data_IF_696714160836
#
_entry.id   IF_696714160836
#
_cell.length_a   1.000
_cell.length_b   1.000
_cell.length_c   1.000
_cell.angle_alpha   90.00
_cell.angle_beta   90.00
_cell.angle_gamma   90.00
#
_symmetry.space_group_name_H-M   'P 1'
#
loop_
_entity.id
_entity.type
_entity.pdbx_description
1 polymer ?
#
# COMPACT_ATOMS: atom_id res chain seq x y z
N UNK A 1 28.23 -9.75 1.48
CA UNK A 1 27.16 -10.93 2.30
C UNK A 1 26.21 -10.22 3.69
N UNK A 2 26.90 -8.57 4.03
CA UNK A 2 25.80 -8.63 5.40
C UNK A 2 25.11 -7.43 4.62
N UNK A 3 25.41 -6.49 3.70
CA UNK A 3 24.89 -5.63 3.25
C UNK A 3 23.57 -6.27 2.47
N UNK A 4 23.60 -7.12 1.50
CA UNK A 4 22.56 -7.30 0.45
C UNK A 4 21.16 -8.28 1.81
N UNK A 5 22.05 -8.37 2.79
CA UNK A 5 20.99 -9.03 3.80
C UNK A 5 20.09 -7.88 4.89
N UNK A 6 21.12 -6.80 5.07
CA UNK A 6 20.74 -5.34 5.53
C UNK A 6 19.31 -4.67 4.38
N UNK A 7 19.93 -4.32 3.56
CA UNK A 7 19.09 -4.38 1.98
C UNK A 7 17.98 -4.94 1.78
N UNK A 8 17.62 -6.38 2.06
CA UNK A 8 16.74 -7.31 2.08
C UNK A 8 16.12 -7.20 3.22
N UNK A 9 16.55 -6.69 4.34
CA UNK A 9 16.14 -6.84 5.92
C UNK A 9 14.82 -4.91 5.88
N UNK A 10 15.70 -4.12 4.89
CA UNK A 10 15.18 -2.83 4.88
C UNK A 10 14.12 -2.52 3.55
N UNK A 11 14.20 -3.63 2.87
CA UNK A 11 13.51 -3.89 1.47
C UNK A 11 11.89 -4.41 2.13
N UNK A 12 12.29 -5.14 3.57
CA UNK A 12 11.03 -5.52 4.30
C UNK A 12 10.32 -4.25 5.26
N UNK A 13 10.54 -2.88 5.01
CA UNK A 13 9.70 -1.75 4.88
C UNK A 13 8.20 -2.07 4.42
N UNK A 14 7.41 -3.16 4.42
CA UNK A 14 6.29 -3.35 5.05
C UNK A 14 6.33 -3.31 6.90
N UNK A 15 5.63 -2.34 7.11
CA UNK A 15 5.88 -2.50 8.78
C UNK A 15 5.27 -4.01 9.18
N UNK A 16 6.41 -4.42 9.69
CA UNK A 16 6.63 -5.65 10.22
C UNK A 16 5.51 -6.29 11.37
N UNK A 17 4.65 -6.60 11.24
CA UNK A 17 3.38 -6.38 11.73
C UNK A 17 1.95 -6.46 11.38
N UNK A 18 1.63 -6.54 9.82
CA UNK A 18 0.19 -6.78 9.91
C UNK A 18 0.17 -8.34 9.50
N UNK A 19 -0.88 -8.87 10.69
CA UNK A 19 -1.67 -10.15 10.93
C UNK A 19 -2.12 -10.37 9.02
N UNK A 20 -1.17 -11.40 8.50
CA UNK A 20 -1.58 -11.50 6.98
C UNK A 20 -2.12 -12.85 7.45
N UNK A 21 -3.16 -13.62 6.53
CA UNK A 21 -4.04 -14.84 6.45
C UNK A 21 -4.13 -15.47 4.82
N UNK A 22 -3.85 -16.71 4.80
CA UNK A 22 -3.63 -17.17 3.14
C UNK A 22 -5.00 -17.77 3.02
N UNK A 23 -5.94 -17.37 1.37
CA UNK A 23 -6.94 -17.89 0.97
C UNK A 23 -6.87 -18.44 -0.55
N UNK A 24 -7.11 -19.12 -1.11
CA UNK A 24 -6.84 -19.50 -2.42
C UNK A 24 -5.63 -19.54 -2.99
N UNK A 25 -4.19 -19.65 -1.90
CA UNK A 25 -3.18 -19.58 -2.01
C UNK A 25 -2.35 -18.02 -2.54
N UNK A 26 -3.63 -17.01 -2.22
CA UNK A 26 -3.06 -15.66 -2.09
C UNK A 26 -3.07 -15.05 -0.40
N UNK A 27 -1.96 -14.31 -0.14
CA UNK A 27 -1.79 -13.53 1.24
C UNK A 27 -2.26 -12.48 1.01
N UNK A 28 -3.31 -12.28 2.04
CA UNK A 28 -4.36 -10.78 2.49
C UNK A 28 -3.76 -10.26 3.61
N UNK A 29 -3.60 -9.01 3.88
CA UNK A 29 -4.24 -8.12 4.31
C UNK A 29 -5.12 -7.64 5.22
N UNK A 30 -5.42 -7.57 5.99
CA UNK A 30 -6.79 -7.17 6.71
C UNK A 30 -6.86 -5.38 6.77
N UNK A 31 -8.02 -5.11 6.37
CA UNK A 31 -7.62 -3.35 6.10
C UNK A 31 -7.54 -2.79 7.63
N UNK A 32 -8.26 -3.45 8.59
CA UNK A 32 -8.10 -2.86 10.46
C UNK A 32 -6.34 -3.09 10.52
N UNK A 33 -5.63 -3.64 9.92
CA UNK A 33 -4.11 -3.10 9.99
C UNK A 33 -3.42 -2.19 9.14
N UNK A 34 -4.35 -1.61 8.21
CA UNK A 34 -3.19 -0.99 7.62
C UNK A 34 -2.95 0.76 8.16
N UNK A 35 -2.46 1.19 8.68
CA UNK A 35 -2.02 2.53 9.27
C UNK A 35 -3.36 3.76 8.84
N UNK A 36 -3.76 4.33 10.01
CA UNK A 36 -4.88 5.37 9.83
C UNK A 36 -4.65 6.67 8.65
N UNK A 37 -3.19 6.92 8.66
CA UNK A 37 -3.45 7.45 7.46
C UNK A 37 -3.46 7.57 6.66
N UNK A 38 -3.19 6.24 5.92
CA UNK A 38 -3.66 5.76 4.93
C UNK A 38 -4.88 5.42 4.49
N UNK A 39 -6.17 5.65 5.47
CA UNK A 39 -7.29 5.06 5.50
C UNK A 39 -7.94 5.94 4.43
N UNK A 40 -7.91 7.49 4.05
CA UNK A 40 -8.42 7.98 3.07
C UNK A 40 -7.78 8.17 1.41
N UNK A 41 -6.44 7.32 1.36
CA UNK A 41 -5.80 7.62 0.06
C UNK A 41 -6.01 6.26 -0.66
N UNK A 42 -5.59 5.17 0.62
CA UNK A 42 -6.04 3.55 -0.48
C UNK A 42 -7.24 3.55 -0.91
N UNK A 43 -8.40 3.67 -0.65
CA UNK A 43 -9.81 3.65 -0.90
C UNK A 43 -9.83 4.10 -2.24
N UNK A 44 -9.25 5.56 -2.26
CA UNK A 44 -9.69 6.18 -3.62
C UNK A 44 -8.58 5.77 -4.68
N UNK A 45 -7.48 5.35 -3.97
CA UNK A 45 -6.47 4.38 -5.18
C UNK A 45 -7.07 3.32 -6.22
N UNK A 46 -7.68 2.78 -4.60
CA UNK A 46 -8.38 1.74 -5.38
C UNK A 46 -9.32 1.68 -6.57
N UNK A 47 -10.12 2.66 -6.28
CA UNK A 47 -11.19 2.84 -7.30
C UNK A 47 -10.84 3.27 -8.21
N UNK A 48 -9.62 4.25 -8.36
CA UNK A 48 -8.82 4.23 -10.05
C UNK A 48 -8.82 3.22 -10.60
N UNK A 49 -8.53 1.94 -10.23
CA UNK A 49 -8.27 0.72 -10.73
C UNK A 49 -9.15 -0.28 -10.56
N UNK A 50 -10.43 -0.11 -11.28
CA UNK A 50 -11.66 -1.07 -11.32
C UNK A 50 -11.18 -2.31 -12.02
N UNK A 51 -10.42 -2.97 -12.34
CA UNK A 51 -9.85 -4.60 -12.52
C UNK A 51 -9.51 -5.19 -11.85
N UNK A 52 -8.86 -4.25 -10.27
CA UNK A 52 -8.55 -4.90 -9.13
C UNK A 52 -9.52 -5.47 -8.38
N UNK A 53 -10.46 -4.95 -8.57
CA UNK A 53 -12.14 -4.85 -7.28
C UNK A 53 -13.28 -5.44 -8.00
N UNK A 54 -13.11 -5.80 -9.13
CA UNK A 54 -13.99 -6.79 -9.84
C UNK A 54 -14.28 -8.14 -9.00
N UNK A 55 -15.72 -8.62 -8.16
CA UNK A 55 -16.18 -8.78 -7.40
C UNK A 55 -16.18 -10.46 -7.54
N UNK A 56 -16.07 -10.84 -9.24
CA UNK A 56 -16.45 -11.73 -9.51
C UNK A 56 -14.79 -12.74 -10.11
N UNK A 57 -13.77 -12.21 -9.83
CA UNK A 57 -12.59 -12.60 -9.88
C UNK A 57 -11.50 -13.26 -9.17
N UNK A 58 -11.48 -14.69 -9.48
CA UNK A 58 -10.47 -15.44 -8.17
C UNK A 58 -9.52 -14.72 -7.89
N UNK A 59 -8.84 -13.74 -8.57
CA UNK A 59 -7.98 -13.01 -8.55
C UNK A 59 -8.50 -11.60 -8.03
N UNK A 60 -9.20 -11.18 -7.80
CA UNK A 60 -9.59 -9.60 -7.07
C UNK A 60 -8.99 -9.31 -5.65
N UNK A 61 -8.15 -8.45 -5.74
CA UNK A 61 -7.05 -8.07 -4.65
C UNK A 61 -7.81 -7.46 -3.46
N UNK A 62 -9.28 -7.34 -3.42
CA UNK A 62 -10.05 -6.70 -2.27
C UNK A 62 -11.37 -8.23 -2.27
N UNK A 63 -11.41 -8.08 -1.16
CA UNK A 63 -12.47 -9.33 -0.60
C UNK A 63 -12.73 -8.98 0.99
N UNK A 64 -14.07 -9.66 1.34
CA UNK A 64 -14.21 -9.98 2.72
C UNK A 64 -13.86 -10.97 3.34
N UNK A 65 -13.37 -11.01 4.21
CA UNK A 65 -12.31 -11.53 5.56
C UNK A 65 -13.52 -12.62 5.34
N UNK A 66 -14.15 -12.75 5.86
CA UNK A 66 -15.46 -13.85 6.54
C UNK A 66 -16.73 -13.38 5.19
N UNK A 67 -17.17 -14.46 4.11
CA UNK A 67 -18.04 -13.75 3.45
C UNK A 67 -19.59 -14.09 3.63
N UNK A 68 -20.33 -12.60 3.54
CA UNK A 68 -21.80 -12.07 3.58
C UNK A 68 -21.41 -11.94 5.35
N UNK A 69 -20.24 -11.66 6.17
CA UNK A 69 -20.39 -11.08 7.17
C UNK A 69 -19.38 -10.01 7.35
N UNK A 70 -20.30 -8.79 6.51
CA UNK A 70 -19.65 -6.95 6.79
C UNK A 70 -19.41 -6.83 8.22
N UNK A 71 -19.71 -7.19 9.03
CA UNK A 71 -18.37 -7.18 10.79
C UNK A 71 -16.95 -7.41 10.52
N UNK A 72 -16.83 -8.82 9.81
CA UNK A 72 -15.34 -9.20 9.80
C UNK A 72 -14.43 -8.29 9.02
N UNK A 73 -14.96 -7.72 8.23
CA UNK A 73 -14.33 -6.35 7.57
C UNK A 73 -13.62 -7.19 6.46
N UNK A 74 -12.78 -6.17 5.77
CA UNK A 74 -11.85 -6.24 4.50
C UNK A 74 -10.72 -6.66 4.37
N UNK A 75 -10.16 -7.44 3.46
CA UNK A 75 -8.55 -7.40 3.55
C UNK A 75 -8.09 -7.13 1.92
N UNK A 76 -7.05 -6.93 1.42
CA UNK A 76 -6.34 -6.40 0.54
C UNK A 76 -5.15 -7.82 0.48
N UNK A 77 -4.95 -8.20 -0.82
CA UNK A 77 -3.90 -8.54 -1.88
C UNK A 77 -2.46 -8.32 -0.66
N UNK A 78 -1.53 -8.84 -0.52
CA UNK A 78 -0.10 -7.99 -0.69
C UNK A 78 0.50 -8.06 -1.79
N UNK A 79 0.35 -8.37 -2.86
CA UNK A 79 0.30 -7.93 -4.33
C UNK A 79 -0.07 -6.43 -3.90
N UNK A 80 -1.46 -6.19 -4.31
CA UNK A 80 -1.96 -5.14 -4.20
C UNK A 80 -1.40 -3.65 -3.00
N UNK A 81 -1.04 -4.13 -1.81
CA UNK A 81 -1.08 -3.50 -0.92
C UNK A 81 0.81 -3.07 -1.52
N UNK A 82 1.73 -4.07 -2.23
CA UNK A 82 2.89 -3.77 -2.41
C UNK A 82 2.58 -2.70 -3.78
N UNK A 83 1.72 -2.96 -4.77
CA UNK A 83 1.48 -1.63 -5.70
C UNK A 83 1.13 -0.67 -4.94
N UNK A 84 0.39 -0.52 -4.33
CA UNK A 84 0.05 0.72 -3.27
C UNK A 84 1.54 1.72 -3.05
N UNK A 85 2.11 0.86 -1.88
CA UNK A 85 3.76 1.36 -1.75
C UNK A 85 4.18 1.95 -2.77
N UNK A 86 4.06 1.14 -3.44
CA UNK A 86 5.29 1.59 -5.14
C UNK A 86 4.88 2.89 -5.85
N UNK A 87 3.87 2.84 -5.63
CA UNK A 87 2.68 4.16 -6.08
C UNK A 87 2.69 5.43 -5.30
N UNK A 88 2.71 4.88 -3.58
CA UNK A 88 2.79 6.14 -3.06
C UNK A 88 4.38 6.61 -3.03
N UNK A 89 5.26 5.73 -3.22
CA UNK A 89 6.92 5.88 -2.97
C UNK A 89 7.28 6.60 -4.14
N UNK A 90 6.86 6.40 -5.37
CA UNK A 90 6.44 7.21 -6.99
C UNK A 90 6.24 8.82 -7.03
N UNK A 91 5.24 9.10 -6.67
CA UNK A 91 4.47 10.07 -6.02
C UNK A 91 5.51 11.06 -5.05
N UNK A 92 6.08 10.27 -3.88
CA UNK A 92 6.71 11.06 -3.01
C UNK A 92 7.89 11.14 -3.33
N UNK A 93 8.93 10.39 -4.28
CA UNK A 93 9.69 10.83 -5.36
C UNK A 93 9.82 11.92 -6.07
N UNK A 94 8.38 12.30 -6.93
CA UNK A 94 8.19 12.85 -7.91
C UNK A 94 8.03 14.75 -7.24
N UNK A 95 7.08 14.42 -6.23
CA UNK A 95 6.92 15.41 -5.31
C UNK A 95 8.65 16.02 -4.75
N UNK A 96 9.49 14.94 -4.06
CA UNK A 96 10.64 15.72 -3.70
C UNK A 96 11.65 16.45 -4.90
N UNK A 97 11.52 15.73 -6.08
CA UNK A 97 12.15 16.55 -6.61
C UNK A 97 11.90 18.08 -7.53
N UNK A 98 10.11 18.18 -7.56
CA UNK A 98 9.72 19.44 -7.14
C UNK A 98 10.23 20.13 -6.40
N UNK A 99 10.09 19.71 -4.96
CA UNK A 99 10.91 20.58 -3.94
C UNK A 99 11.94 21.23 -4.01
N UNK A 100 12.93 20.00 -4.78
CA UNK A 100 14.29 20.23 -5.18
C UNK A 100 14.92 21.37 -6.08
N UNK A 101 13.78 21.42 -6.89
CA UNK A 101 13.87 22.34 -7.93
C UNK A 101 13.26 23.97 -7.25
N UNK A 102 12.50 24.02 -6.59
CA UNK A 102 11.92 24.89 -6.01
C UNK A 102 13.10 25.67 -4.88
N UNK A 103 13.83 24.42 -4.33
CA UNK A 103 14.53 25.62 -3.46
C UNK A 103 15.80 25.59 -3.90
N UNK A 104 16.09 25.27 -5.54
CA UNK A 104 17.20 25.51 -5.82
C UNK A 104 17.03 26.91 -6.42
N UNK A 105 15.83 27.25 -6.69
CA UNK A 105 15.39 28.41 -7.36
C UNK A 105 15.02 29.97 -6.24
N UNK A 106 15.13 29.28 -5.12
CA UNK A 106 15.41 29.82 -3.87
C UNK A 106 13.96 30.35 -3.12
N UNK A 107 12.80 29.40 -3.68
CA UNK A 107 11.82 29.37 -3.04
C UNK A 107 11.62 29.34 -1.44
N UNK A 108 10.87 29.59 -0.69
CA UNK A 108 10.26 29.60 0.97
C UNK A 108 9.92 28.25 0.78
N UNK A 109 10.40 26.75 0.83
CA UNK A 109 9.37 26.09 1.18
C UNK A 109 9.42 25.62 2.83
N UNK A 110 8.27 25.15 3.37
CA UNK A 110 7.42 25.72 4.72
C UNK A 110 7.96 24.23 5.17
N UNK A 111 7.82 24.38 6.79
CA UNK A 111 8.32 23.50 7.43
C UNK A 111 8.26 22.03 6.86
N UNK A 112 9.11 21.38 6.44
CA UNK A 112 9.23 19.87 6.05
C UNK A 112 8.95 18.80 7.59
#
# INVERSE_FOLDING_TARGET
MAIDQKMRLLGNFMPMGFHTFERNGQCYIPLTCIPYEWSEILPRWLLLQPGRLEHDSPDCDLMEIEPGDSSAGMALTENAWGDFICWMSSVARERLVDLEARAYNGEHIGPL
#
